data_IF_402844919013
#
_entry.id   IF_402844919013
#
_cell.length_a   1.000
_cell.length_b   1.000
_cell.length_c   1.000
_cell.angle_alpha   90.00
_cell.angle_beta   90.00
_cell.angle_gamma   90.00
#
_symmetry.space_group_name_H-M   'P 1'
#
loop_
_entity.id
_entity.type
_entity.pdbx_description
1 polymer ?
#
# COMPACT_ATOMS: atom_id res chain seq x y z
N UNK A 1 38.09 29.23 5.73
CA UNK A 1 37.47 28.23 5.81
C UNK A 1 37.30 27.85 4.19
N UNK A 2 38.08 26.52 3.46
CA UNK A 2 37.97 26.57 2.39
C UNK A 2 36.60 25.03 1.98
N UNK A 3 35.58 25.99 1.50
CA UNK A 3 34.52 24.61 1.18
C UNK A 3 34.72 24.53 -0.27
N UNK A 4 35.13 23.22 -0.36
CA UNK A 4 35.41 22.54 -1.47
C UNK A 4 34.23 22.60 -2.86
N UNK A 5 34.55 23.61 -4.10
CA UNK A 5 33.15 23.64 -4.73
C UNK A 5 32.84 22.55 -5.00
N UNK A 6 33.62 21.47 -5.39
CA UNK A 6 33.53 20.39 -5.65
C UNK A 6 32.55 19.41 -4.92
N UNK A 7 32.70 19.17 -3.67
CA UNK A 7 31.72 18.68 -2.79
C UNK A 7 30.24 19.34 -2.96
N UNK A 8 30.24 20.76 -3.09
CA UNK A 8 28.60 21.08 -2.92
C UNK A 8 28.46 20.97 -4.33
N UNK A 9 29.00 20.70 -5.80
CA UNK A 9 28.69 20.37 -6.78
C UNK A 9 27.88 18.94 -6.42
N UNK A 10 28.37 17.95 -5.88
CA UNK A 10 28.12 16.81 -6.12
C UNK A 10 26.85 16.37 -5.21
N UNK A 11 26.71 17.29 -3.96
CA UNK A 11 25.68 17.50 -3.04
C UNK A 11 24.14 18.21 -4.23
N UNK A 12 24.70 18.86 -4.37
CA UNK A 12 23.54 19.47 -5.58
C UNK A 12 22.95 18.87 -6.53
N UNK A 13 24.09 17.98 -6.98
CA UNK A 13 23.31 17.42 -8.17
C UNK A 13 22.54 16.11 -7.73
N UNK A 14 23.09 15.79 -6.74
CA UNK A 14 22.59 13.99 -5.82
C UNK A 14 20.92 14.81 -5.57
N UNK A 15 21.04 16.14 -5.12
CA UNK A 15 19.41 16.60 -4.63
C UNK A 15 18.87 17.29 -5.96
N UNK A 16 19.05 17.30 -6.65
CA UNK A 16 18.62 17.31 -8.26
C UNK A 16 18.12 16.04 -8.68
N UNK A 17 18.96 15.28 -8.96
CA UNK A 17 18.43 13.83 -9.29
C UNK A 17 17.04 12.89 -8.68
N UNK A 18 17.22 13.20 -7.53
CA UNK A 18 16.43 12.51 -5.95
C UNK A 18 15.15 13.58 -6.14
N UNK A 19 15.24 14.79 -6.22
CA UNK A 19 13.80 15.48 -6.84
C UNK A 19 13.45 15.67 -7.93
N UNK A 20 13.91 15.23 -8.92
CA UNK A 20 13.52 14.74 -10.40
C UNK A 20 12.94 13.28 -10.42
N UNK A 21 13.16 12.14 -9.71
CA UNK A 21 13.03 11.12 -9.21
C UNK A 21 11.80 11.31 -8.55
N UNK A 22 11.54 12.15 -7.64
CA UNK A 22 10.28 12.26 -6.81
C UNK A 22 9.26 12.76 -7.78
N UNK A 23 9.75 13.66 -8.79
CA UNK A 23 8.67 14.59 -9.64
C UNK A 23 8.35 12.87 -10.31
N UNK A 24 9.13 11.88 -10.87
CA UNK A 24 8.44 10.81 -11.56
C UNK A 24 7.53 10.23 -10.84
N UNK A 25 8.24 9.43 -9.99
CA UNK A 25 6.91 8.79 -9.25
C UNK A 25 5.99 9.39 -8.84
N UNK A 26 5.79 10.72 -8.54
CA UNK A 26 4.20 11.78 -8.39
C UNK A 26 3.63 11.20 -9.75
N UNK A 27 4.41 11.53 -10.96
CA UNK A 27 3.66 11.93 -12.18
C UNK A 27 2.81 10.46 -12.88
N UNK A 28 3.98 8.92 -11.84
CA UNK A 28 2.99 7.84 -12.24
C UNK A 28 1.81 7.81 -11.32
N UNK A 29 1.78 8.19 -10.28
CA UNK A 29 0.87 8.86 -9.45
C UNK A 29 -0.40 9.24 -9.57
N UNK A 30 0.02 9.83 -10.68
CA UNK A 30 -0.88 10.98 -11.05
C UNK A 30 -2.16 10.38 -11.94
N UNK A 31 -1.51 9.59 -12.97
CA UNK A 31 -1.32 8.95 -14.27
C UNK A 31 -2.40 7.85 -13.97
N UNK A 32 -1.72 7.11 -12.87
CA UNK A 32 -2.28 5.94 -12.45
C UNK A 32 -3.72 5.69 -11.92
N UNK A 33 -4.62 6.95 -11.17
CA UNK A 33 -5.52 7.20 -10.91
C UNK A 33 -6.88 6.65 -12.04
N UNK A 34 -6.17 7.59 -13.35
CA UNK A 34 -7.61 7.85 -14.62
C UNK A 34 -6.72 6.45 -15.66
N UNK A 35 -5.49 5.98 -15.82
CA UNK A 35 -5.09 4.69 -16.44
C UNK A 35 -4.42 3.42 -16.45
N UNK A 36 -4.11 2.66 -16.62
CA UNK A 36 -3.29 1.49 -16.83
C UNK A 36 -1.73 1.73 -15.88
N UNK A 37 -1.36 1.07 -15.03
CA UNK A 37 0.25 1.40 -14.59
C UNK A 37 0.95 1.62 -15.93
N UNK A 38 1.13 0.33 -16.91
CA UNK A 38 1.96 0.44 -17.91
C UNK A 38 1.79 1.93 -18.45
N UNK A 39 0.36 2.45 -18.89
CA UNK A 39 0.04 4.12 -19.80
C UNK A 39 0.95 4.89 -18.57
N UNK A 40 0.37 4.57 -17.40
CA UNK A 40 0.89 5.64 -16.31
C UNK A 40 2.29 5.76 -16.72
N UNK A 41 3.09 4.79 -16.51
CA UNK A 41 4.74 4.53 -16.34
C UNK A 41 5.36 5.55 -17.76
N UNK A 42 4.65 5.02 -19.15
CA UNK A 42 4.68 5.60 -20.30
C UNK A 42 4.85 6.84 -20.01
N UNK A 43 3.51 7.57 -19.94
CA UNK A 43 3.57 8.52 -19.73
C UNK A 43 3.66 9.42 -18.85
N UNK A 44 4.46 9.24 -17.73
CA UNK A 44 5.32 9.72 -16.80
C UNK A 44 6.38 10.11 -17.75
N UNK A 45 7.13 8.72 -18.34
CA UNK A 45 8.49 8.84 -18.75
C UNK A 45 8.65 9.68 -19.85
N UNK A 46 7.44 10.23 -20.63
CA UNK A 46 7.67 10.91 -21.55
C UNK A 46 6.89 12.17 -21.20
N UNK A 47 6.38 13.13 -20.43
CA UNK A 47 6.30 14.15 -19.50
C UNK A 47 7.77 14.22 -18.83
N UNK A 48 8.59 13.64 -18.05
CA UNK A 48 9.92 13.67 -17.59
C UNK A 48 11.23 13.96 -18.60
N UNK A 49 10.87 13.12 -19.81
CA UNK A 49 11.91 13.72 -20.87
C UNK A 49 11.73 14.76 -20.98
N UNK A 50 10.11 15.44 -21.89
CA UNK A 50 9.97 16.91 -22.33
C UNK A 50 10.03 17.83 -21.60
N UNK A 51 10.01 17.58 -20.37
CA UNK A 51 10.73 19.01 -18.94
C UNK A 51 11.97 18.62 -18.19
N UNK A 52 12.77 18.14 -19.34
CA UNK A 52 14.00 18.00 -19.03
C UNK A 52 14.38 17.09 -16.89
N UNK A 53 13.45 16.19 -16.65
CA UNK A 53 13.73 15.55 -15.43
C UNK A 53 13.93 14.92 -15.60
N UNK A 54 15.32 13.83 -15.42
CA UNK A 54 15.53 12.73 -15.20
C UNK A 54 16.24 12.16 -17.22
N UNK A 55 15.98 13.33 -17.82
CA UNK A 55 15.69 12.74 -19.49
C UNK A 55 16.83 11.87 -20.02
N UNK A 56 18.06 12.02 -19.68
CA UNK A 56 18.78 11.32 -20.09
C UNK A 56 18.93 9.93 -19.78
N UNK A 57 18.47 9.34 -18.26
CA UNK A 57 18.37 8.52 -17.89
C UNK A 57 16.99 7.86 -18.11
N UNK A 58 15.76 8.16 -18.50
CA UNK A 58 14.93 7.99 -18.60
C UNK A 58 14.97 7.67 -20.59
N UNK A 59 15.66 8.23 -21.17
CA UNK A 59 16.04 8.07 -22.67
C UNK A 59 16.76 6.66 -22.75
N UNK A 60 17.46 6.29 -22.05
CA UNK A 60 18.68 5.53 -22.40
C UNK A 60 18.15 4.34 -21.50
N UNK A 61 17.69 4.63 -20.38
CA UNK A 61 16.76 2.92 -19.90
C UNK A 61 15.19 3.09 -19.84
N UNK A 62 14.96 3.63 -20.63
CA UNK A 62 13.61 3.51 -20.92
C UNK A 62 12.96 1.67 -20.78
N UNK A 63 13.13 0.82 -21.37
CA UNK A 63 12.36 -0.37 -21.00
C UNK A 63 12.65 -0.55 -19.81
N UNK A 64 13.61 -0.79 -19.24
CA UNK A 64 14.38 -1.40 -17.96
C UNK A 64 13.43 -0.27 -16.93
N UNK A 65 13.36 0.72 -16.95
CA UNK A 65 12.93 1.72 -15.87
C UNK A 65 11.38 1.38 -16.00
N UNK A 66 10.44 0.82 -17.24
CA UNK A 66 9.14 0.73 -17.51
C UNK A 66 8.90 -0.52 -16.91
N UNK A 67 9.61 -1.67 -16.93
CA UNK A 67 9.44 -2.94 -16.59
C UNK A 67 9.35 -2.44 -14.95
N UNK A 68 10.59 -2.18 -14.48
CA UNK A 68 10.80 -2.18 -13.38
C UNK A 68 10.14 -1.15 -12.47
N UNK A 69 9.37 -0.42 -13.03
CA UNK A 69 8.59 0.73 -12.51
C UNK A 69 7.01 -0.25 -12.36
N UNK A 70 6.48 -1.31 -13.61
CA UNK A 70 5.13 -2.15 -13.30
C UNK A 70 5.47 -3.22 -12.57
N UNK A 71 6.56 -3.59 -12.81
CA UNK A 71 6.60 -4.47 -11.34
C UNK A 71 6.50 -4.07 -9.95
N UNK A 72 7.42 -2.82 -9.69
CA UNK A 72 6.83 -2.63 -8.27
C UNK A 72 5.47 -2.08 -7.70
N UNK A 73 4.75 -1.74 -8.65
CA UNK A 73 3.79 -1.03 -8.39
C UNK A 73 2.69 -2.25 -7.97
N UNK A 74 3.30 -3.49 -8.90
CA UNK A 74 2.13 -4.67 -8.77
C UNK A 74 2.48 -4.85 -7.65
N UNK A 75 3.77 -5.39 -7.19
CA UNK A 75 4.05 -5.98 -6.20
C UNK A 75 3.77 -5.29 -4.77
N UNK A 76 3.49 -3.78 -4.74
CA UNK A 76 2.98 -2.69 -3.93
C UNK A 76 1.44 -3.38 -3.36
N UNK A 77 0.42 -3.09 -4.68
CA UNK A 77 -0.60 -3.42 -4.90
C UNK A 77 -0.91 -4.56 -3.96
N UNK A 78 -0.37 -5.95 -4.39
CA UNK A 78 -0.26 -7.35 -3.78
C UNK A 78 -0.38 -6.94 -2.28
N UNK A 79 0.73 -6.50 -2.00
CA UNK A 79 1.30 -6.28 -1.13
C UNK A 79 0.53 -5.80 0.31
N UNK A 80 -0.50 -4.59 0.06
CA UNK A 80 -1.21 -3.44 0.73
C UNK A 80 -2.64 -4.53 0.46
N UNK A 81 -2.57 -5.12 -0.09
CA UNK A 81 -4.31 -5.95 -0.03
C UNK A 81 -3.76 -7.40 0.64
N UNK A 82 -2.84 -7.97 1.18
CA UNK A 82 -2.33 -8.84 1.91
C UNK A 82 -2.26 -8.45 2.95
N UNK A 83 -1.47 -7.43 3.58
CA UNK A 83 -1.71 -6.74 4.62
C UNK A 83 -3.21 -6.09 5.43
N UNK A 84 -3.97 -5.77 4.53
CA UNK A 84 -5.33 -5.84 4.83
C UNK A 84 -5.84 -6.87 5.33
N UNK A 85 -5.62 -7.52 4.21
CA UNK A 85 -6.37 -8.78 4.48
C UNK A 85 -6.19 -9.73 6.12
N UNK A 86 -4.78 -9.55 6.35
CA UNK A 86 -4.15 -9.76 7.63
C UNK A 86 -4.80 -9.02 8.95
N UNK A 87 -5.19 -7.61 8.66
CA UNK A 87 -5.39 -6.84 9.44
C UNK A 87 -6.79 -7.31 9.57
N UNK A 88 -7.89 -7.81 8.97
CA UNK A 88 -9.09 -8.24 8.94
C UNK A 88 -9.45 -9.41 9.56
N UNK A 89 -8.51 -10.49 9.13
CA UNK A 89 -8.37 -11.86 10.16
C UNK A 89 -7.70 -11.27 11.51
N UNK A 90 -6.96 -10.66 11.39
CA UNK A 90 -6.96 -10.35 13.55
C UNK A 90 -8.09 -9.77 13.71
N UNK A 91 -8.54 -8.76 13.49
CA UNK A 91 -10.13 -7.87 14.08
C UNK A 91 -11.02 -9.26 14.23
N UNK A 92 -11.14 -10.02 12.76
CA UNK A 92 -11.80 -10.69 13.30
C UNK A 92 -11.84 -11.89 14.17
N UNK A 93 -9.99 -12.59 14.41
CA UNK A 93 -10.08 -13.14 15.79
C UNK A 93 -9.82 -12.75 17.12
N UNK A 94 -9.67 -10.98 16.87
CA UNK A 94 -10.00 -10.21 18.10
C UNK A 94 -11.50 -10.45 18.81
N UNK A 95 -11.88 -10.32 17.78
CA UNK A 95 -13.82 -10.28 17.84
C UNK A 95 -14.44 -11.60 18.43
N UNK A 96 -14.20 -12.48 17.67
CA UNK A 96 -13.90 -13.95 17.77
C UNK A 96 -14.04 -14.30 19.54
N UNK A 97 -12.48 -14.07 19.55
CA UNK A 97 -12.26 -13.93 21.43
C UNK A 97 -13.09 -13.28 22.11
N UNK A 98 -13.28 -11.91 22.11
CA UNK A 98 -14.46 -11.54 23.06
C UNK A 98 -15.46 -12.27 22.99
N UNK A 99 -16.22 -12.19 21.66
CA UNK A 99 -17.31 -12.84 21.63
C UNK A 99 -17.35 -14.43 22.97
N UNK A 100 -16.51 -15.00 22.49
CA UNK A 100 -16.25 -16.47 23.51
C UNK A 100 -16.14 -16.14 24.61
N UNK A 101 -15.40 -15.43 25.34
CA UNK A 101 -15.12 -15.08 26.64
C UNK A 101 -16.10 -14.50 27.41
N UNK A 102 -17.32 -13.56 26.67
CA UNK A 102 -18.64 -13.23 26.86
C UNK A 102 -19.73 -14.23 27.45
N UNK A 103 -19.47 -15.26 25.98
CA UNK A 103 -20.07 -16.48 26.08
C UNK A 103 -20.02 -17.42 26.98
N UNK A 104 -18.56 -17.72 27.71
CA UNK A 104 -18.39 -18.15 28.81
C UNK A 104 -18.62 -17.97 30.34
N UNK A 105 -18.48 -16.43 30.26
CA UNK A 105 -19.20 -16.14 31.56
C UNK A 105 -20.85 -15.65 31.39
N UNK A 106 -21.74 -16.52 30.62
CA UNK A 106 -22.93 -16.87 30.51
C UNK A 106 -23.62 -15.11 30.13
N UNK A 107 -22.67 -14.34 29.48
CA UNK A 107 -23.53 -13.26 29.29
C UNK A 107 -24.79 -13.24 27.67
N UNK A 108 -25.91 -13.31 28.05
CA UNK A 108 -26.88 -12.98 26.95
C UNK A 108 -26.63 -12.62 25.54
N UNK A 109 -27.24 -13.05 24.26
CA UNK A 109 -26.67 -13.05 23.16
C UNK A 109 -26.94 -11.43 22.55
N UNK A 110 -28.23 -11.34 23.31
CA UNK A 110 -28.55 -10.05 23.02
C UNK A 110 -27.76 -8.36 23.73
N UNK A 111 -27.16 -8.96 25.20
CA UNK A 111 -25.83 -8.34 25.81
C UNK A 111 -24.73 -8.18 25.08
N UNK A 112 -24.31 -9.50 24.71
CA UNK A 112 -23.10 -9.95 23.76
C UNK A 112 -23.04 -8.57 22.49
N UNK A 113 -24.30 -8.84 21.98
CA UNK A 113 -24.65 -7.70 20.57
C UNK A 113 -24.38 -6.52 20.80
N UNK A 114 -25.16 -6.01 21.72
CA UNK A 114 -24.49 -4.46 22.66
C UNK A 114 -23.64 -3.96 22.41
N UNK A 115 -22.32 -5.09 23.22
CA UNK A 115 -20.94 -4.72 23.47
C UNK A 115 -20.39 -4.64 22.19
N UNK A 116 -20.12 -5.95 21.40
CA UNK A 116 -19.62 -6.31 20.24
C UNK A 116 -20.09 -4.74 18.99
N UNK A 117 -21.17 -5.31 19.03
CA UNK A 117 -21.68 -4.17 18.04
C UNK A 117 -21.68 -5.18 16.99
N UNK A 118 -22.50 -6.04 16.99
CA UNK A 118 -22.51 -7.07 15.66
C UNK A 118 -23.66 -7.72 15.74
N UNK A 119 -24.86 -8.32 14.94
CA UNK A 119 -26.30 -8.72 14.92
C UNK A 119 -26.58 -10.49 15.99
N UNK A 120 -27.48 -10.51 16.25
CA UNK A 120 -27.59 -11.95 17.23
C UNK A 120 -27.12 -13.03 16.29
N UNK A 121 -27.30 -12.99 14.78
CA UNK A 121 -27.10 -14.13 13.47
C UNK A 121 -25.92 -14.44 13.46
N UNK A 122 -25.04 -13.35 13.18
CA UNK A 122 -23.28 -13.15 13.60
C UNK A 122 -23.27 -14.01 14.76
N UNK A 123 -23.68 -13.36 15.95
CA UNK A 123 -23.05 -14.35 17.46
C UNK A 123 -22.95 -15.56 17.47
N UNK A 124 -24.56 -15.98 16.64
CA UNK A 124 -24.97 -17.46 16.24
C UNK A 124 -23.67 -18.36 15.68
N UNK A 125 -23.74 -17.55 14.04
CA UNK A 125 -22.70 -18.40 13.58
C UNK A 125 -21.22 -18.47 14.84
N UNK A 126 -20.62 -17.42 15.34
CA UNK A 126 -19.59 -18.54 16.43
C UNK A 126 -19.77 -18.61 17.02
N UNK A 127 -21.00 -19.81 17.75
CA UNK A 127 -21.87 -20.45 18.69
C UNK A 127 -21.43 -21.85 18.14
N UNK A 128 -21.93 -21.71 16.70
CA UNK A 128 -21.45 -23.01 15.77
C UNK A 128 -20.53 -23.02 15.40
N UNK A 129 -19.62 -22.49 15.31
CA UNK A 129 -18.39 -22.67 14.88
C UNK A 129 -17.40 -23.71 16.02
N UNK A 130 -18.04 -23.44 17.07
CA UNK A 130 -17.35 -24.02 18.31
C UNK A 130 -18.01 -25.48 18.78
N UNK A 131 -18.56 -26.04 17.87
CA UNK A 131 -19.43 -27.21 17.98
C UNK A 131 -18.72 -28.35 16.87
N UNK A 132 -18.02 -27.78 15.81
CA UNK A 132 -17.71 -28.39 15.12
C UNK A 132 -15.97 -28.57 15.27
N UNK A 133 -15.20 -27.83 15.98
CA UNK A 133 -14.07 -28.02 16.04
C UNK A 133 -13.61 -29.09 17.27
N UNK A 134 -14.51 -29.67 18.12
CA UNK A 134 -14.16 -30.71 19.17
C UNK A 134 -14.18 -32.35 18.36
#
# INVERSE_FOLDING_TARGET
MNINAEMNYTIKEHCKKLKDYCTYVEKIREYKRDMSIGEAVENAIDYCISNDILKDFLRDQRAEVTYMSIFEFNEEEEMEKYKRAEREVGREEERALIIKNLLKKEYAIEEISDIVGISQDEIKEYVDLEIIGE
#
